data_IF_994531961496
#
_entry.id   IF_994531961496
#
_cell.length_a   1.000
_cell.length_b   1.000
_cell.length_c   1.000
_cell.angle_alpha   90.00
_cell.angle_beta   90.00
_cell.angle_gamma   90.00
#
_symmetry.space_group_name_H-M   'P 1'
#
loop_
_entity.id
_entity.type
_entity.pdbx_description
1 polymer ?
#
# COMPACT_ATOMS: atom_id res chain seq x y z
N UNK A 1 34.32 19.73 8.81
CA UNK A 1 34.41 18.73 7.90
C UNK A 1 33.17 18.14 8.41
N UNK A 2 31.75 18.61 7.48
CA UNK A 2 30.40 18.80 7.85
C UNK A 2 30.66 17.13 7.60
N UNK A 3 29.27 15.96 8.37
CA UNK A 3 29.37 14.55 7.36
C UNK A 3 28.62 14.80 6.39
N UNK A 4 29.02 14.18 5.67
CA UNK A 4 28.01 13.50 3.95
C UNK A 4 26.53 13.19 4.65
N UNK A 5 25.57 13.97 4.69
CA UNK A 5 24.17 13.87 4.76
C UNK A 5 23.77 12.54 3.77
N UNK A 6 23.63 11.18 4.33
CA UNK A 6 23.14 10.10 4.21
C UNK A 6 22.07 10.26 3.26
N UNK A 7 21.54 10.35 2.02
CA UNK A 7 20.07 10.34 1.46
C UNK A 7 19.37 9.55 1.98
N UNK A 8 18.02 9.43 2.67
CA UNK A 8 16.69 9.45 3.02
C UNK A 8 17.25 7.64 2.46
N UNK A 9 17.81 6.62 3.46
CA UNK A 9 17.64 5.29 2.48
C UNK A 9 16.26 4.63 2.89
N UNK A 10 15.58 5.07 1.83
CA UNK A 10 13.79 4.36 1.95
C UNK A 10 14.38 2.96 1.67
N UNK A 11 13.87 2.27 2.73
CA UNK A 11 13.62 0.79 2.70
C UNK A 11 12.55 0.22 2.05
N UNK A 12 13.13 -0.70 0.83
CA UNK A 12 12.49 -1.27 0.12
C UNK A 12 10.83 -1.71 0.91
N UNK A 13 10.19 -1.35 0.07
CA UNK A 13 8.65 -2.78 0.90
C UNK A 13 9.23 -3.94 0.51
N UNK A 14 7.89 -4.48 1.62
CA UNK A 14 8.14 -6.10 1.49
C UNK A 14 7.50 -6.54 0.53
N UNK A 15 8.30 -7.78 0.32
CA UNK A 15 8.44 -8.39 -1.42
C UNK A 15 6.79 -9.08 -1.63
N UNK A 16 5.67 -8.95 -0.83
CA UNK A 16 4.35 -8.87 -1.25
C UNK A 16 3.60 -7.85 -1.36
N UNK A 17 4.25 -6.67 -1.73
CA UNK A 17 3.74 -5.15 -2.62
C UNK A 17 3.84 -4.85 -3.51
N UNK A 18 3.31 -5.34 -5.01
CA UNK A 18 3.65 -4.65 -6.10
C UNK A 18 4.49 -3.24 -6.37
N UNK A 19 5.75 -3.49 -6.93
CA UNK A 19 6.38 -2.79 -7.87
C UNK A 19 5.86 -1.34 -8.06
N UNK A 20 4.60 -1.18 -8.71
CA UNK A 20 4.02 -0.31 -8.56
C UNK A 20 3.69 0.73 -7.17
N UNK A 21 3.25 0.11 -6.38
CA UNK A 21 3.23 0.75 -5.09
C UNK A 21 4.52 0.89 -4.20
N UNK A 22 5.65 -0.10 -4.15
CA UNK A 22 6.99 0.40 -3.86
C UNK A 22 6.96 1.92 -4.97
N UNK A 23 6.91 2.03 -6.03
CA UNK A 23 7.32 3.41 -6.66
C UNK A 23 6.55 4.70 -6.27
N UNK A 24 5.49 4.40 -5.94
CA UNK A 24 4.80 5.51 -5.45
C UNK A 24 4.73 5.58 -3.88
N UNK A 25 5.13 4.64 -2.75
CA UNK A 25 6.10 5.20 -1.89
C UNK A 25 7.29 5.40 -1.76
N UNK A 26 8.05 5.20 -2.37
CA UNK A 26 9.28 6.05 -2.83
C UNK A 26 9.32 7.27 -3.06
N UNK A 27 8.06 7.92 -4.28
CA UNK A 27 7.39 9.23 -4.53
C UNK A 27 6.96 9.92 -3.09
N UNK A 28 6.97 9.30 -2.41
CA UNK A 28 5.66 9.80 -1.43
C UNK A 28 6.92 10.26 -0.01
N UNK A 29 7.96 8.85 0.08
CA UNK A 29 8.87 9.49 1.22
C UNK A 29 10.01 9.93 1.03
N UNK A 30 10.70 10.36 -0.48
CA UNK A 30 11.84 10.39 -0.45
C UNK A 30 12.39 10.88 -1.69
N UNK A 31 12.29 10.94 -2.88
CA UNK A 31 12.18 11.39 -4.20
C UNK A 31 11.48 12.44 -4.40
N UNK A 32 12.02 13.81 -4.45
CA UNK A 32 10.95 14.88 -5.03
C UNK A 32 11.13 14.55 -6.63
N UNK A 33 11.86 13.46 -7.41
CA UNK A 33 11.84 13.72 -8.80
C UNK A 33 10.55 12.60 -9.44
N UNK A 34 10.28 11.77 -8.31
CA UNK A 34 9.77 10.34 -8.37
C UNK A 34 8.38 10.84 -8.94
N UNK A 35 7.85 11.01 -10.47
CA UNK A 35 6.49 11.39 -10.39
C UNK A 35 5.93 9.82 -10.49
N UNK A 36 4.97 9.30 -9.12
CA UNK A 36 4.18 8.29 -9.14
C UNK A 36 3.98 7.54 -10.54
N UNK A 37 3.95 6.23 -10.59
CA UNK A 37 3.01 5.66 -11.51
C UNK A 37 1.37 6.16 -12.28
N UNK A 38 1.22 6.55 -13.14
CA UNK A 38 0.20 7.31 -12.93
C UNK A 38 -0.69 6.00 -13.57
N UNK A 39 -0.48 4.73 -13.53
CA UNK A 39 -1.09 3.27 -13.56
C UNK A 39 -1.92 3.61 -12.48
N UNK A 40 -1.53 4.30 -10.85
CA UNK A 40 -2.01 4.26 -9.79
C UNK A 40 -2.75 5.25 -9.38
N UNK A 41 -3.85 5.11 -8.76
CA UNK A 41 -4.93 6.26 -8.36
C UNK A 41 -4.19 6.59 -7.04
N UNK A 42 -3.52 7.95 -6.60
CA UNK A 42 -3.30 8.31 -5.31
C UNK A 42 -4.60 9.36 -5.09
N UNK A 43 -4.68 9.55 -3.65
CA UNK A 43 -5.50 10.96 -3.36
C UNK A 43 -5.61 11.23 -1.90
N UNK A 44 -5.15 12.34 -1.74
CA UNK A 44 -4.27 12.45 -0.54
C UNK A 44 -3.43 12.17 0.29
N UNK A 45 -2.44 11.20 -0.71
CA UNK A 45 -1.15 10.70 -0.28
C UNK A 45 -2.20 9.57 0.68
N UNK A 46 -3.43 9.02 -0.10
CA UNK A 46 -3.38 7.68 0.06
C UNK A 46 -3.37 7.21 -1.63
N UNK A 47 -3.19 5.62 -1.32
CA UNK A 47 -3.31 5.08 -2.72
C UNK A 47 -4.70 3.89 -2.80
N UNK A 48 -5.37 4.15 -4.19
CA UNK A 48 -6.05 2.78 -4.00
C UNK A 48 -5.47 1.58 -4.49
N UNK A 49 -5.80 0.56 -3.81
CA UNK A 49 -5.32 -1.09 -3.34
C UNK A 49 -6.15 -1.91 -3.12
N UNK A 50 -5.49 -2.83 -3.45
CA UNK A 50 -6.13 -4.36 -2.77
C UNK A 50 -5.68 -4.70 -2.03
N UNK A 51 -5.75 -5.46 -0.68
CA UNK A 51 -5.00 -6.31 0.24
C UNK A 51 -5.30 -7.67 0.47
N UNK A 52 -5.03 -8.61 -0.22
CA UNK A 52 -5.09 -9.69 -0.24
C UNK A 52 -4.31 -10.56 1.30
N UNK A 53 -5.85 -10.87 1.73
CA UNK A 53 -5.54 -11.89 3.02
C UNK A 53 -5.11 -13.39 2.64
N UNK A 54 -4.30 -14.12 3.62
CA UNK A 54 -3.90 -15.83 3.07
C UNK A 54 -4.91 -16.52 3.65
N UNK A 55 -6.08 -16.35 4.20
CA UNK A 55 -6.92 -17.51 4.63
C UNK A 55 -6.66 -17.32 6.12
N UNK A 56 -6.31 -16.89 6.61
CA UNK A 56 -5.91 -17.36 8.23
C UNK A 56 -6.78 -16.54 9.11
N UNK A 57 -7.02 -17.26 10.17
CA UNK A 57 -7.50 -16.74 11.58
C UNK A 57 -9.41 -15.97 11.02
N UNK A 58 -9.60 -14.76 11.69
CA UNK A 58 -10.72 -14.14 11.92
C UNK A 58 -10.39 -13.13 10.16
N UNK A 59 -11.75 -13.19 9.57
CA UNK A 59 -11.67 -12.27 8.21
C UNK A 59 -11.97 -10.70 9.31
N UNK A 60 -13.00 -10.77 10.50
CA UNK A 60 -13.44 -9.31 10.53
C UNK A 60 -12.14 -8.54 11.33
N UNK A 61 -11.53 -9.46 11.85
CA UNK A 61 -10.26 -8.95 12.69
C UNK A 61 -8.90 -8.46 11.47
N UNK A 62 -9.16 -8.82 10.54
CA UNK A 62 -8.40 -8.92 9.50
C UNK A 62 -8.42 -7.40 8.90
N UNK A 63 -9.89 -7.01 8.34
CA UNK A 63 -10.65 -5.95 8.23
C UNK A 63 -10.63 -4.95 9.31
N UNK A 64 -10.91 -5.27 10.14
CA UNK A 64 -10.37 -4.14 11.51
C UNK A 64 -9.04 -3.83 11.59
N UNK A 65 -8.02 -4.36 10.98
CA UNK A 65 -6.23 -4.36 11.56
C UNK A 65 -5.91 -3.22 10.18
N UNK A 66 -6.87 -3.36 8.91
CA UNK A 66 -6.43 -2.74 7.44
C UNK A 66 -7.44 -1.29 8.37
N UNK A 67 -8.26 -1.28 9.04
CA UNK A 67 -9.13 -0.14 9.09
C UNK A 67 -8.30 0.72 10.14
N UNK A 68 -7.68 0.07 10.97
CA UNK A 68 -6.68 0.62 12.16
C UNK A 68 -5.11 1.12 11.60
N UNK A 69 -4.76 0.73 10.36
CA UNK A 69 -3.58 1.60 9.49
C UNK A 69 -4.40 2.46 8.73
N UNK A 70 -5.61 3.21 8.82
CA UNK A 70 -6.39 3.93 8.25
C UNK A 70 -7.03 3.76 6.64
N UNK A 71 -7.13 2.25 6.62
CA UNK A 71 -7.72 1.75 5.48
C UNK A 71 -8.93 2.43 4.89
N UNK A 72 -9.31 3.11 4.11
CA UNK A 72 -10.80 3.29 3.90
C UNK A 72 -11.47 2.76 2.77
N UNK A 73 -12.05 1.32 3.33
CA UNK A 73 -12.36 -0.14 3.07
C UNK A 73 -13.79 0.63 1.86
N UNK A 74 -13.83 0.39 0.87
CA UNK A 74 -14.77 0.45 -0.43
C UNK A 74 -15.44 -0.67 -0.59
N UNK A 75 -14.91 -1.97 -0.38
CA UNK A 75 -15.23 -3.10 -0.75
C UNK A 75 -14.45 -4.51 0.23
N UNK A 76 -15.11 -5.20 0.24
CA UNK A 76 -14.42 -6.89 1.04
C UNK A 76 -15.23 -8.13 0.94
N UNK A 77 -13.98 -9.23 0.50
CA UNK A 77 -14.64 -10.32 0.17
C UNK A 77 -14.22 -11.20 0.85
N UNK A 78 -14.84 -11.83 1.79
CA UNK A 78 -14.72 -12.47 2.93
C UNK A 78 -13.71 -14.21 2.29
N UNK A 79 -14.92 -14.37 0.79
CA UNK A 79 -14.44 -15.81 0.43
C UNK A 79 -13.37 -16.40 -0.35
N UNK A 80 -12.90 -14.72 -0.69
CA UNK A 80 -11.50 -14.29 -1.83
C UNK A 80 -10.42 -13.84 -0.61
N UNK A 81 -10.74 -13.54 0.11
CA UNK A 81 -10.03 -12.90 1.60
C UNK A 81 -9.27 -11.55 0.82
N UNK A 82 -9.99 -10.73 -0.13
CA UNK A 82 -9.74 -9.59 -0.49
C UNK A 82 -10.26 -8.11 -0.27
N UNK A 83 -9.84 -7.55 0.22
CA UNK A 83 -10.12 -5.98 0.67
C UNK A 83 -9.85 -4.38 -0.11
N UNK A 84 -10.38 -4.09 -0.61
CA UNK A 84 -9.87 -3.06 -1.71
C UNK A 84 -10.47 -1.95 -1.07
N UNK A 85 -9.53 -0.76 -0.86
CA UNK A 85 -9.81 0.74 -1.12
C UNK A 85 -8.77 1.41 -1.05
N UNK A 86 -8.99 2.70 0.23
CA UNK A 86 -7.75 3.58 -0.35
C UNK A 86 -7.29 3.27 1.48
N UNK A 87 -5.99 2.82 0.93
CA UNK A 87 -4.14 2.63 2.10
C UNK A 87 -3.49 4.02 2.14
N UNK A 88 -3.33 4.80 3.29
CA UNK A 88 -2.56 5.69 2.95
C UNK A 88 -1.23 4.76 2.74
N UNK A 89 -0.24 5.64 1.67
CA UNK A 89 1.16 5.63 1.30
C UNK A 89 2.26 5.67 2.58
N UNK A 90 1.89 6.03 3.51
CA UNK A 90 2.73 6.16 5.26
C UNK A 90 2.29 4.52 5.75
N UNK A 91 1.38 4.03 5.25
CA UNK A 91 1.10 2.66 6.16
C UNK A 91 1.33 1.73 5.29
N UNK A 92 1.74 1.80 3.95
CA UNK A 92 2.22 0.11 3.24
C UNK A 92 2.90 -0.43 4.06
N UNK A 93 4.05 -0.19 4.65
CA UNK A 93 4.86 -0.46 5.00
C UNK A 93 4.56 -1.87 6.54
N UNK A 94 3.57 -0.73 6.39
CA UNK A 94 2.56 -1.67 8.24
C UNK A 94 1.97 -2.62 7.65
N UNK A 95 1.10 -2.13 6.86
CA UNK A 95 -0.10 -3.23 5.81
C UNK A 95 0.58 -4.70 5.76
N UNK A 96 2.17 -3.99 4.74
CA UNK A 96 2.16 -5.60 4.43
C UNK A 96 2.78 -6.31 5.06
N UNK A 97 3.46 -5.82 6.82
CA UNK A 97 3.69 -6.81 7.47
C UNK A 97 2.86 -7.19 8.54
N UNK A 98 1.10 -7.24 8.15
CA UNK A 98 0.40 -8.22 8.67
C UNK A 98 0.72 -9.72 8.77
N UNK A 99 0.44 -10.52 9.45
CA UNK A 99 0.65 -12.12 9.21
C UNK A 99 -0.17 -12.31 8.38
N UNK A 100 -1.36 -11.78 8.35
CA UNK A 100 -2.75 -12.04 7.47
C UNK A 100 -2.33 -11.62 5.84
N UNK A 101 -1.74 -10.99 5.85
CA UNK A 101 -1.54 -10.50 4.60
C UNK A 101 -0.43 -11.30 3.59
N UNK A 102 -1.29 -11.79 2.47
CA UNK A 102 -0.19 -12.52 1.66
C UNK A 102 -0.15 -11.10 0.34
N UNK A 103 -0.82 -10.30 0.01
CA UNK A 103 -0.03 -9.26 -1.34
C UNK A 103 -1.14 -8.08 -1.08
N UNK A 104 -0.27 -6.97 -1.72
CA UNK A 104 -0.71 -5.67 -2.06
C UNK A 104 -0.45 -4.86 -3.45
N UNK A 105 -1.73 -5.21 -3.74
CA UNK A 105 -2.06 -4.64 -5.11
C UNK A 105 -2.05 -3.17 -5.60
N UNK A 106 -2.44 -2.29 -6.56
CA UNK A 106 -2.66 -0.88 -6.38
C UNK A 106 -4.60 -1.80 -7.47
N UNK A 107 -4.74 -0.61 -7.37
CA UNK A 107 -5.98 -0.84 -8.49
C UNK A 107 -6.04 -0.08 -9.38
N UNK A 108 -5.30 -0.82 -10.24
CA UNK A 108 -5.65 0.22 -11.90
C UNK A 108 -7.15 0.39 -12.02
N UNK A 109 -7.19 1.80 -12.18
CA UNK A 109 -8.51 2.19 -12.60
C UNK A 109 -8.70 2.52 -14.33
N UNK A 110 -9.36 1.87 -15.56
CA UNK A 110 -9.23 1.73 -16.65
C UNK A 110 -8.88 3.67 -17.11
N UNK A 111 -7.77 3.55 -17.23
CA UNK A 111 -7.74 5.45 -18.40
C UNK A 111 -9.13 5.37 -19.42
N UNK A 112 -9.68 5.77 -19.19
CA UNK A 112 -10.85 6.63 -20.20
C UNK A 112 -9.63 7.55 -21.03
N UNK A 113 -8.98 7.31 -21.92
CA UNK A 113 -8.72 8.60 -22.95
C UNK A 113 -9.55 9.34 -23.32
#
# INVERSE_FOLDING_TARGET
MTPPTDPPTTTPLPANVARLLDLAYQAHVGTPDASPPSAVTIVDGAVAATVSGNGEGDFASFLDSLRALGMQVQSSHEATWAVAGMLPLAQLPAAARLPQVRSIAPRIAPRTS
#
